data_IF_400134831711
#
_entry.id   IF_400134831711
#
_cell.length_a   1.000
_cell.length_b   1.000
_cell.length_c   1.000
_cell.angle_alpha   90.00
_cell.angle_beta   90.00
_cell.angle_gamma   90.00
#
_symmetry.space_group_name_H-M   'P 1'
#
loop_
_entity.id
_entity.type
_entity.pdbx_description
1 polymer ?
#
# COMPACT_ATOMS: atom_id res chain seq x y z
N UNK A 1 -3.63 72.08 -8.36
CA UNK A 1 -3.47 70.92 -8.18
C UNK A 1 -4.64 69.95 -7.30
N UNK A 2 -4.94 69.18 -7.90
CA UNK A 2 -5.57 67.79 -7.00
C UNK A 2 -5.68 66.75 -7.43
N UNK A 3 -5.43 65.69 -6.45
CA UNK A 3 -4.61 64.06 -6.63
C UNK A 3 -5.57 63.10 -5.93
N UNK A 4 -5.51 62.29 -6.98
CA UNK A 4 -6.54 61.34 -7.11
C UNK A 4 -6.51 60.49 -5.84
N UNK A 5 -8.20 60.06 -5.26
CA UNK A 5 -8.37 58.82 -4.62
C UNK A 5 -9.08 58.11 -5.17
N UNK A 6 -8.56 56.78 -4.80
CA UNK A 6 -8.76 55.42 -5.67
C UNK A 6 -10.55 55.17 -5.00
N UNK A 7 -11.14 54.67 -6.09
CA UNK A 7 -12.35 54.14 -5.79
C UNK A 7 -12.28 52.44 -5.53
N UNK A 8 -12.48 51.80 -4.37
CA UNK A 8 -12.49 50.67 -3.96
C UNK A 8 -14.38 50.18 -4.37
N UNK A 9 -14.01 48.54 -5.18
CA UNK A 9 -15.12 48.29 -5.56
C UNK A 9 -15.91 47.40 -4.47
N UNK A 10 -16.65 47.19 -4.59
CA UNK A 10 -17.78 46.34 -3.50
C UNK A 10 -17.29 44.79 -3.64
N UNK A 11 -16.60 44.50 -2.39
CA UNK A 11 -16.64 43.14 -2.28
C UNK A 11 -17.61 42.18 -2.51
N UNK A 12 -17.68 41.47 -3.55
CA UNK A 12 -19.11 40.04 -3.89
C UNK A 12 -18.36 39.08 -3.40
N UNK A 13 -18.31 38.81 -1.87
CA UNK A 13 -18.70 37.60 -1.43
C UNK A 13 -18.91 37.33 0.19
N UNK A 14 -19.95 36.89 0.54
CA UNK A 14 -20.20 36.94 1.83
C UNK A 14 -21.63 36.48 2.08
N UNK A 15 -22.27 35.67 1.47
CA UNK A 15 -23.58 35.04 1.36
C UNK A 15 -23.21 33.64 2.47
N UNK A 16 -22.37 33.51 2.10
CA UNK A 16 -21.84 32.19 3.42
C UNK A 16 -21.57 32.49 4.75
N UNK A 17 -21.10 33.60 4.99
CA UNK A 17 -20.38 34.23 6.36
C UNK A 17 -22.10 34.58 7.09
N UNK A 18 -23.05 34.77 6.86
CA UNK A 18 -24.28 35.14 7.77
C UNK A 18 -24.99 34.11 8.38
N UNK A 19 -24.73 32.85 7.94
CA UNK A 19 -25.50 31.56 8.91
C UNK A 19 -24.78 30.91 9.55
N UNK A 20 -23.54 31.57 10.13
CA UNK A 20 -22.41 30.79 10.92
C UNK A 20 -22.51 31.57 12.37
N UNK A 21 -23.72 32.90 12.47
CA UNK A 21 -23.31 34.05 13.64
C UNK A 21 -24.67 33.37 14.81
N UNK A 22 -25.23 31.83 14.75
CA UNK A 22 -26.42 32.14 15.43
C UNK A 22 -26.21 30.36 15.76
N UNK A 23 -25.61 29.78 15.65
CA UNK A 23 -24.45 28.31 16.37
C UNK A 23 -23.80 28.36 16.69
N UNK A 24 -22.74 29.07 17.20
CA UNK A 24 -21.36 29.02 17.63
C UNK A 24 -21.44 28.44 19.03
N UNK A 25 -22.35 28.04 19.69
CA UNK A 25 -22.27 27.47 21.13
C UNK A 25 -21.74 25.55 21.07
N UNK A 26 -19.98 25.85 20.70
CA UNK A 26 -19.62 24.46 20.87
C UNK A 26 -20.02 23.37 19.67
N UNK A 27 -20.01 23.80 18.57
CA UNK A 27 -19.62 23.08 17.31
C UNK A 27 -18.45 22.23 17.58
N UNK A 28 -18.82 20.89 17.85
CA UNK A 28 -17.50 20.02 18.10
C UNK A 28 -17.64 19.85 16.34
N UNK A 29 -16.04 19.68 15.95
CA UNK A 29 -15.23 19.34 14.87
C UNK A 29 -14.95 17.90 14.80
N UNK A 30 -15.45 16.87 14.54
CA UNK A 30 -15.02 15.39 14.98
C UNK A 30 -13.87 15.81 13.64
N UNK A 31 -12.85 14.94 14.70
CA UNK A 31 -11.42 14.60 13.65
C UNK A 31 -11.50 13.99 12.27
N UNK A 32 -10.90 15.35 11.42
CA UNK A 32 -11.62 14.74 9.88
C UNK A 32 -9.84 14.60 9.06
N UNK A 33 -9.20 14.33 9.70
CA UNK A 33 -7.85 13.94 8.43
C UNK A 33 -7.23 12.73 9.59
N UNK A 34 -6.63 11.80 8.64
CA UNK A 34 -6.45 10.66 9.11
C UNK A 34 -5.40 10.31 8.52
N UNK A 35 -3.96 10.72 8.41
CA UNK A 35 -2.95 10.44 7.59
C UNK A 35 -3.25 8.70 7.35
N UNK A 36 -3.35 7.87 8.12
CA UNK A 36 -2.72 6.51 8.30
C UNK A 36 -5.01 6.09 7.92
N UNK A 37 -5.27 6.56 7.50
CA UNK A 37 -7.04 5.58 7.69
C UNK A 37 -7.53 6.03 8.85
N UNK A 38 -8.72 5.27 8.94
CA UNK A 38 -9.46 5.42 10.42
C UNK A 38 -9.57 4.69 10.86
N UNK A 39 -8.90 4.34 12.31
CA UNK A 39 -8.71 3.09 12.75
C UNK A 39 -10.05 2.00 12.97
N UNK A 40 -9.57 0.73 12.58
CA UNK A 40 -10.67 -0.29 13.02
C UNK A 40 -11.03 -0.33 14.20
N UNK A 41 -12.02 -1.32 14.34
CA UNK A 41 -12.71 -1.54 15.48
C UNK A 41 -11.47 -2.56 16.55
N UNK A 42 -11.43 -2.23 17.28
CA UNK A 42 -10.18 -2.80 18.27
C UNK A 42 -10.58 -4.07 18.54
N UNK A 43 -11.87 -4.93 19.04
CA UNK A 43 -12.54 -5.89 18.65
C UNK A 43 -12.36 -6.36 17.43
N UNK A 44 -12.00 -5.89 16.59
CA UNK A 44 -11.80 -6.66 15.25
C UNK A 44 -10.01 -7.15 14.76
N UNK A 45 -9.63 -6.09 15.47
CA UNK A 45 -8.13 -6.28 15.56
C UNK A 45 -7.49 -7.61 16.19
N UNK A 46 -7.73 -7.68 17.38
CA UNK A 46 -7.87 -9.50 18.49
C UNK A 46 -8.22 -9.83 18.00
N UNK A 47 -9.61 -10.36 17.32
CA UNK A 47 -9.98 -11.69 16.75
C UNK A 47 -8.94 -11.89 15.48
N UNK A 48 -8.54 -10.84 14.63
CA UNK A 48 -7.31 -11.56 13.73
C UNK A 48 -6.24 -11.76 14.22
N UNK A 49 -6.02 -11.13 15.17
CA UNK A 49 -4.64 -11.53 15.90
C UNK A 49 -4.63 -12.94 16.88
N UNK A 50 -5.83 -13.50 17.41
CA UNK A 50 -5.68 -14.69 17.88
C UNK A 50 -6.31 -16.03 16.67
N UNK A 51 -6.82 -15.50 15.49
CA UNK A 51 -6.92 -16.08 13.93
C UNK A 51 -5.63 -16.54 14.14
N UNK A 52 -5.07 -15.10 13.70
CA UNK A 52 -3.32 -15.98 13.50
C UNK A 52 -2.46 -16.95 14.20
N UNK A 53 -2.83 -16.38 15.21
CA UNK A 53 -2.17 -17.50 16.54
C UNK A 53 -2.10 -18.57 16.43
N UNK A 54 -3.66 -19.00 16.20
CA UNK A 54 -4.45 -20.51 16.20
C UNK A 54 -3.60 -20.89 14.63
N UNK A 55 -3.63 -20.28 13.74
CA UNK A 55 -3.26 -21.00 12.54
C UNK A 55 -1.71 -20.84 12.43
N UNK A 56 -0.58 -19.69 12.86
CA UNK A 56 0.79 -20.57 12.81
C UNK A 56 0.88 -21.56 14.41
N UNK A 57 0.03 -21.92 15.50
CA UNK A 57 -0.16 -23.09 15.96
C UNK A 57 0.03 -24.30 15.10
N UNK A 58 -0.92 -24.33 14.24
CA UNK A 58 -0.86 -25.68 13.27
C UNK A 58 0.70 -26.40 12.87
N UNK A 59 1.55 -25.28 12.24
CA UNK A 59 2.75 -25.60 11.92
C UNK A 59 3.84 -25.86 12.90
N UNK A 60 4.91 -26.92 12.47
CA UNK A 60 6.12 -27.29 13.59
C UNK A 60 6.54 -26.37 14.02
N UNK A 61 6.90 -25.95 15.29
CA UNK A 61 7.73 -24.80 16.17
C UNK A 61 6.91 -23.49 15.84
N UNK A 62 6.08 -23.30 15.09
CA UNK A 62 5.30 -22.09 15.64
C UNK A 62 5.77 -21.32 13.91
N UNK A 63 6.78 -22.07 12.85
CA UNK A 63 7.10 -21.91 11.83
C UNK A 63 7.08 -22.01 10.65
N UNK A 64 6.64 -20.92 9.91
CA UNK A 64 6.10 -20.84 7.94
C UNK A 64 6.63 -20.80 7.20
N UNK A 65 6.92 -22.25 6.66
CA UNK A 65 7.91 -22.39 5.00
C UNK A 65 7.20 -21.21 3.94
N UNK A 66 8.28 -21.04 3.24
CA UNK A 66 7.82 -19.89 2.25
C UNK A 66 6.37 -20.69 1.30
N UNK A 67 6.33 -22.03 1.07
CA UNK A 67 5.71 -22.76 0.21
C UNK A 67 4.18 -22.51 0.84
N UNK A 68 4.13 -22.67 1.85
CA UNK A 68 2.78 -22.79 2.68
C UNK A 68 2.56 -20.82 3.46
N UNK A 69 3.10 -20.29 3.04
CA UNK A 69 2.67 -19.00 3.46
C UNK A 69 1.47 -18.19 3.23
N UNK A 70 0.87 -18.34 1.71
CA UNK A 70 -0.24 -18.63 1.26
C UNK A 70 -1.24 -18.33 1.98
N UNK A 71 -1.07 -19.83 3.28
CA UNK A 71 -2.11 -19.70 4.23
C UNK A 71 -2.47 -18.31 4.84
N UNK A 72 -0.97 -17.90 5.72
CA UNK A 72 -0.94 -16.65 6.67
C UNK A 72 -1.69 -15.80 5.57
N UNK A 73 -1.51 -15.55 4.27
CA UNK A 73 -1.74 -14.10 3.60
C UNK A 73 -3.35 -14.21 3.74
N UNK A 74 -3.89 -15.15 3.40
CA UNK A 74 -5.16 -15.55 3.22
C UNK A 74 -5.94 -15.30 4.48
N UNK A 75 -5.66 -15.97 5.48
CA UNK A 75 -6.42 -15.27 7.16
C UNK A 75 -5.93 -13.99 7.26
N UNK A 76 -4.71 -13.31 6.67
CA UNK A 76 -5.13 -11.44 6.81
C UNK A 76 -6.01 -10.94 5.98
N UNK A 77 -6.82 -11.53 4.95
CA UNK A 77 -7.69 -10.80 4.25
C UNK A 77 -6.95 -9.95 3.20
N UNK A 78 -5.93 -10.35 2.78
CA UNK A 78 -5.32 -9.78 2.04
C UNK A 78 -4.77 -10.02 0.89
N UNK A 79 -4.63 -9.15 -0.42
CA UNK A 79 -4.26 -9.96 -1.91
C UNK A 79 -3.37 -10.68 -1.64
N UNK A 80 -3.33 -12.11 -2.73
CA UNK A 80 -2.22 -13.46 -3.13
C UNK A 80 -0.92 -12.57 -3.15
N UNK A 81 -0.98 -11.45 -3.81
CA UNK A 81 0.12 -10.63 -4.33
C UNK A 81 0.78 -10.49 -3.39
N UNK A 82 0.58 -9.63 -2.14
CA UNK A 82 1.18 -9.14 -0.60
C UNK A 82 1.80 -10.08 -0.15
N UNK A 83 1.86 -11.79 -0.75
CA UNK A 83 2.61 -12.55 -0.27
C UNK A 83 4.10 -12.19 -0.27
N UNK A 84 4.60 -12.19 -1.19
CA UNK A 84 6.07 -12.24 -1.24
C UNK A 84 6.73 -10.46 -0.30
N UNK A 85 5.58 -9.53 -0.39
CA UNK A 85 6.42 -8.25 0.27
C UNK A 85 5.56 -8.45 1.83
N UNK A 86 4.73 -9.07 2.14
CA UNK A 86 4.96 -9.52 3.74
C UNK A 86 5.67 -10.73 4.04
N UNK A 87 6.18 -11.49 3.50
CA UNK A 87 7.42 -12.75 3.33
C UNK A 87 8.62 -11.84 3.76
N UNK A 88 9.06 -11.13 2.83
CA UNK A 88 10.04 -10.60 3.01
C UNK A 88 10.21 -9.81 4.17
N UNK A 89 9.11 -8.82 4.33
CA UNK A 89 9.02 -8.12 5.51
C UNK A 89 9.01 -8.75 7.00
N UNK A 90 9.10 -9.98 6.60
CA UNK A 90 8.77 -10.82 7.98
C UNK A 90 10.22 -11.36 8.35
N UNK A 91 10.88 -11.09 9.66
CA UNK A 91 12.50 -11.32 9.93
C UNK A 91 12.09 -13.16 9.90
N UNK A 92 12.65 -13.49 9.28
CA UNK A 92 12.58 -15.09 8.76
C UNK A 92 13.35 -15.77 9.89
N UNK A 93 13.30 -16.81 10.24
CA UNK A 93 14.18 -17.87 11.02
C UNK A 93 15.49 -17.76 10.65
N UNK A 94 16.12 -19.23 11.19
CA UNK A 94 17.81 -19.58 10.94
C UNK A 94 17.39 -20.85 9.58
N UNK A 95 16.17 -21.36 9.59
CA UNK A 95 16.31 -22.03 8.75
C UNK A 95 15.21 -21.37 7.61
N UNK A 96 14.94 -19.96 7.16
CA UNK A 96 14.56 -19.65 6.03
C UNK A 96 12.79 -19.39 6.30
N UNK A 97 12.27 -19.96 7.39
CA UNK A 97 10.70 -20.04 7.63
C UNK A 97 10.33 -18.92 8.34
N UNK A 98 9.64 -18.52 8.08
CA UNK A 98 8.65 -17.21 8.95
C UNK A 98 8.16 -17.59 10.28
N UNK A 99 8.85 -16.70 11.34
CA UNK A 99 8.61 -17.35 12.91
C UNK A 99 7.15 -16.18 12.85
N UNK A 100 6.44 -17.32 13.64
CA UNK A 100 4.56 -16.67 13.83
C UNK A 100 4.53 -15.50 14.83
N UNK A 101 5.59 -15.71 15.68
CA UNK A 101 5.85 -14.47 17.07
C UNK A 101 6.23 -13.36 16.25
N UNK A 102 7.28 -13.37 15.53
CA UNK A 102 8.10 -12.35 14.88
C UNK A 102 7.07 -12.09 13.77
N UNK A 103 6.04 -12.34 12.73
CA UNK A 103 5.26 -12.04 12.31
C UNK A 103 3.97 -11.24 12.81
N UNK A 104 3.47 -12.08 14.11
CA UNK A 104 2.23 -11.33 15.00
C UNK A 104 2.88 -9.96 15.32
N UNK A 105 4.01 -9.89 15.56
CA UNK A 105 4.51 -8.14 16.20
C UNK A 105 4.37 -7.73 15.19
N UNK A 106 5.02 -7.87 13.88
CA UNK A 106 4.88 -6.98 12.76
C UNK A 106 3.46 -6.84 12.52
N UNK A 107 2.54 -7.66 12.35
CA UNK A 107 1.15 -7.12 12.28
C UNK A 107 0.39 -6.75 13.26
N UNK A 108 0.87 -7.13 14.17
CA UNK A 108 0.26 -6.06 15.47
C UNK A 108 0.50 -4.52 15.56
N UNK A 109 2.11 -4.09 14.87
CA UNK A 109 2.56 -2.70 14.81
C UNK A 109 2.24 -2.33 13.51
N UNK A 110 1.89 -3.26 12.41
CA UNK A 110 1.20 -2.67 11.09
C UNK A 110 0.17 -2.17 11.47
N UNK A 111 -0.89 -2.66 12.50
CA UNK A 111 -2.20 -2.44 12.30
C UNK A 111 -2.61 -1.51 13.57
N UNK A 112 -1.27 -1.06 14.27
CA UNK A 112 -1.54 0.48 14.99
C UNK A 112 -0.68 1.57 14.21
N UNK A 113 -0.33 0.90 13.23
CA UNK A 113 -0.03 2.55 12.12
C UNK A 113 -0.25 3.11 10.94
N UNK A 114 -1.50 1.76 10.74
CA UNK A 114 -1.81 1.57 9.01
C UNK A 114 -2.77 0.86 9.56
N UNK A 115 -4.64 1.94 9.09
CA UNK A 115 -5.78 1.39 8.89
C UNK A 115 -6.38 1.09 7.37
N UNK A 116 -5.61 2.13 6.54
CA UNK A 116 -6.07 1.45 5.30
C UNK A 116 -5.22 0.33 4.64
N UNK A 117 -6.26 0.11 3.06
CA UNK A 117 -5.25 -0.59 2.13
C UNK A 117 -3.62 -0.04 1.69
N UNK A 118 -3.76 0.94 1.29
CA UNK A 118 -2.38 1.40 1.12
C UNK A 118 -1.24 2.07 1.79
N UNK A 119 -1.99 2.65 2.94
CA UNK A 119 -0.93 2.47 4.27
C UNK A 119 -0.54 1.20 4.69
N UNK A 120 -1.00 0.40 4.66
CA UNK A 120 -0.62 -1.22 4.84
C UNK A 120 0.32 -1.77 4.07
N UNK A 121 0.23 -1.47 2.55
CA UNK A 121 0.70 -1.78 1.33
C UNK A 121 1.91 -0.89 1.51
N UNK A 122 1.79 0.16 1.91
CA UNK A 122 3.71 1.00 1.84
C UNK A 122 4.57 0.59 3.10
N UNK A 123 3.55 0.11 4.05
CA UNK A 123 4.14 0.03 5.39
C UNK A 123 4.73 -1.54 5.20
N UNK A 124 4.01 -2.21 4.71
CA UNK A 124 4.84 -3.85 3.88
C UNK A 124 6.15 -3.47 3.20
N UNK A 125 5.84 -2.86 2.28
CA UNK A 125 6.86 -2.70 0.92
C UNK A 125 8.40 -1.55 1.54
N UNK A 126 7.66 -1.43 2.83
CA UNK A 126 9.02 -0.43 3.51
C UNK A 126 9.88 -1.06 4.46
N UNK A 127 9.35 -2.56 4.82
CA UNK A 127 10.26 -3.79 5.23
C UNK A 127 9.70 -3.67 7.10
N UNK A 128 8.16 -2.83 6.97
CA UNK A 128 8.29 -2.31 8.33
C UNK A 128 8.66 -0.95 9.59
N UNK A 129 9.75 -0.21 8.09
CA UNK A 129 10.32 1.13 8.83
C UNK A 129 9.04 2.21 8.97
N UNK A 130 8.20 2.27 10.20
CA UNK A 130 7.78 3.53 10.21
C UNK A 130 8.02 5.02 9.82
N UNK A 131 9.59 5.06 9.70
CA UNK A 131 10.11 6.25 9.23
C UNK A 131 10.18 6.67 8.00
N UNK A 132 10.12 5.23 6.55
CA UNK A 132 9.95 5.05 5.43
C UNK A 132 8.63 4.74 5.22
N UNK A 133 7.84 5.90 5.46
CA UNK A 133 6.24 6.21 4.91
C UNK A 133 6.37 6.69 3.11
N UNK A 134 7.51 5.87 2.37
CA UNK A 134 7.36 5.81 0.85
C UNK A 134 8.00 4.46 0.12
N UNK A 135 7.70 4.04 -1.02
CA UNK A 135 8.28 3.02 -1.87
C UNK A 135 8.94 3.49 -2.85
N UNK A 136 10.02 2.82 -3.17
CA UNK A 136 11.60 2.93 -3.76
C UNK A 136 11.23 1.97 -5.18
N UNK A 137 11.41 2.50 -6.60
CA UNK A 137 11.63 1.11 -7.69
C UNK A 137 12.15 0.06 -7.26
N UNK A 138 13.04 -0.12 -6.91
CA UNK A 138 13.68 -1.12 -6.19
C UNK A 138 12.56 -2.27 -5.08
N UNK A 139 12.12 -1.79 -4.18
CA UNK A 139 10.95 -2.60 -3.53
C UNK A 139 9.89 -3.03 -4.24
N UNK A 140 9.98 -2.88 -5.64
CA UNK A 140 9.12 -3.37 -6.30
C UNK A 140 9.42 -5.10 -7.01
N UNK A 141 10.63 -4.98 -7.12
CA UNK A 141 11.32 -6.12 -7.76
C UNK A 141 11.13 -7.19 -7.38
N UNK A 142 10.83 -7.76 -6.31
CA UNK A 142 10.49 -9.11 -5.38
C UNK A 142 9.40 -9.07 -5.66
N UNK A 143 8.58 -8.23 -5.93
CA UNK A 143 6.59 -8.29 -5.91
C UNK A 143 6.68 -8.57 -7.72
N UNK A 144 7.27 -7.86 -8.37
CA UNK A 144 7.11 -8.28 -9.83
C UNK A 144 7.70 -9.30 -10.59
N UNK A 145 8.67 -9.89 -9.97
CA UNK A 145 9.85 -11.13 -10.17
C UNK A 145 8.72 -12.72 -9.73
N UNK A 146 7.92 -12.51 -8.61
CA UNK A 146 6.88 -13.12 -7.97
C UNK A 146 6.13 -13.26 -8.75
N UNK A 147 5.23 -12.33 -9.47
CA UNK A 147 4.50 -12.14 -10.66
C UNK A 147 4.92 -13.12 -11.88
N UNK A 148 6.06 -12.87 -12.40
CA UNK A 148 6.31 -13.41 -13.45
C UNK A 148 6.70 -14.73 -13.57
N UNK A 149 7.03 -15.17 -12.31
CA UNK A 149 7.52 -16.82 -12.09
C UNK A 149 6.11 -17.81 -11.76
N UNK A 150 4.74 -16.98 -11.36
CA UNK A 150 3.92 -17.92 -10.52
C UNK A 150 2.83 -17.56 -11.81
N UNK A 151 2.42 -16.54 -12.42
CA UNK A 151 1.92 -16.25 -13.26
C UNK A 151 1.52 -16.82 -14.59
N UNK A 152 0.61 -17.75 -14.65
CA UNK A 152 0.56 -18.61 -16.12
C UNK A 152 0.11 -18.06 -17.47
N UNK A 153 -0.19 -17.06 -17.32
CA UNK A 153 0.28 -15.68 -18.49
C UNK A 153 1.38 -14.98 -19.22
N UNK A 154 1.98 -15.31 -18.24
CA UNK A 154 3.42 -15.02 -18.25
C UNK A 154 4.47 -15.96 -18.11
N UNK A 155 4.15 -17.24 -18.34
CA UNK A 155 4.93 -18.50 -18.45
C UNK A 155 5.58 -18.59 -19.57
N UNK A 156 5.75 -18.13 -20.79
CA UNK A 156 6.57 -17.91 -21.94
C UNK A 156 7.23 -16.88 -21.95
N UNK A 157 7.09 -15.80 -20.59
CA UNK A 157 7.99 -15.11 -20.20
C UNK A 157 9.13 -15.64 -19.10
N UNK A 158 8.83 -16.76 -18.30
CA UNK A 158 9.73 -17.64 -17.48
C UNK A 158 10.50 -18.45 -18.22
N UNK A 159 10.17 -18.58 -19.31
CA UNK A 159 11.51 -19.34 -20.49
C UNK A 159 12.57 -18.84 -20.83
N UNK A 160 12.22 -17.25 -21.25
CA UNK A 160 13.24 -16.58 -21.57
C UNK A 160 13.75 -15.18 -20.32
N UNK A 161 14.47 -16.22 -19.53
CA UNK A 161 15.32 -15.32 -18.74
C UNK A 161 16.25 -14.13 -19.29
N UNK A 162 16.37 -14.11 -20.04
CA UNK A 162 17.11 -12.70 -20.86
C UNK A 162 16.24 -11.78 -20.92
N UNK A 163 15.01 -12.00 -21.27
CA UNK A 163 14.03 -10.78 -21.10
C UNK A 163 13.36 -10.22 -19.22
N UNK A 164 13.45 -11.22 -18.67
CA UNK A 164 13.27 -10.66 -17.12
C UNK A 164 13.33 -9.61 -16.60
N UNK A 165 14.84 -9.23 -16.59
CA UNK A 165 15.02 -8.10 -15.69
C UNK A 165 14.37 -7.03 -16.48
N UNK A 166 14.67 -6.35 -18.11
CA UNK A 166 14.19 -5.84 -18.51
C UNK A 166 12.70 -5.31 -18.84
N UNK A 167 11.81 -6.75 -18.75
CA UNK A 167 10.09 -6.63 -17.80
C UNK A 167 9.90 -6.30 -16.75
N UNK A 168 10.60 -6.56 -15.61
CA UNK A 168 10.64 -6.61 -14.19
C UNK A 168 10.69 -4.75 -14.43
N UNK A 169 11.73 -4.42 -14.72
CA UNK A 169 11.94 -2.56 -14.96
C UNK A 169 11.31 -1.88 -15.53
N UNK A 170 10.83 -2.35 -16.38
CA UNK A 170 9.71 -1.79 -17.37
C UNK A 170 8.20 -1.60 -16.73
N UNK A 171 8.37 -2.80 -16.02
CA UNK A 171 6.63 -2.58 -15.15
C UNK A 171 7.15 -1.59 -13.99
N UNK A 172 8.09 -1.77 -13.41
CA UNK A 172 8.19 -0.70 -12.45
C UNK A 172 8.26 0.76 -12.80
N UNK A 173 8.51 0.85 -13.83
CA UNK A 173 8.85 1.94 -14.74
C UNK A 173 7.26 2.81 -14.98
N UNK A 174 6.55 1.74 -15.60
CA UNK A 174 5.33 2.14 -15.91
C UNK A 174 4.44 2.80 -14.36
N UNK A 175 4.68 1.78 -13.83
CA UNK A 175 4.02 2.10 -12.55
C UNK A 175 4.30 3.20 -11.82
N UNK A 176 5.59 3.93 -11.35
CA UNK A 176 6.02 5.18 -11.30
C UNK A 176 5.26 5.97 -12.08
N UNK A 177 5.06 5.95 -13.93
CA UNK A 177 4.67 7.06 -14.09
C UNK A 177 3.35 6.85 -14.34
N UNK A 178 2.67 6.07 -13.67
CA UNK A 178 1.10 6.25 -13.64
C UNK A 178 1.08 6.65 -11.94
N UNK A 179 1.65 6.15 -10.94
CA UNK A 179 1.42 6.67 -9.50
C UNK A 179 2.16 8.14 -8.95
N UNK A 180 3.75 8.03 -9.07
CA UNK A 180 4.12 9.26 -8.80
C UNK A 180 4.43 10.74 -9.76
N UNK A 181 2.93 10.96 -9.61
CA UNK A 181 2.56 12.18 -9.97
C UNK A 181 3.66 13.36 -9.37
N UNK A 182 3.77 13.58 -8.62
CA UNK A 182 4.97 14.31 -7.60
C UNK A 182 6.38 14.18 -8.65
N UNK A 183 6.95 13.47 -9.74
CA UNK A 183 8.08 12.73 -9.75
C UNK A 183 9.43 12.99 -8.54
N UNK A 184 9.43 12.60 -7.19
CA UNK A 184 10.21 12.84 -6.24
C UNK A 184 10.84 11.52 -6.47
N UNK A 185 10.44 10.19 -7.80
CA UNK A 185 10.91 9.03 -7.04
C UNK A 185 10.63 8.29 -6.03
N UNK A 186 9.66 8.50 -5.05
CA UNK A 186 9.00 8.33 -4.05
C UNK A 186 7.55 7.97 -4.01
N UNK A 187 7.07 6.54 -4.51
CA UNK A 187 5.43 6.51 -4.08
C UNK A 187 4.77 6.73 -2.84
N UNK A 188 4.29 7.61 -2.37
CA UNK A 188 3.91 8.32 -1.07
C UNK A 188 2.96 7.49 -0.70
N UNK A 189 2.21 7.03 0.46
CA UNK A 189 0.60 6.63 0.92
C UNK A 189 0.31 7.42 0.42
N UNK A 190 -0.45 8.71 -0.30
CA UNK A 190 -1.37 9.33 -0.46
C UNK A 190 -1.25 9.57 -2.03
N UNK A 191 0.19 9.05 -2.60
CA UNK A 191 -0.18 8.56 -3.90
C UNK A 191 -0.93 7.66 -4.30
N UNK A 192 -0.04 6.71 -3.61
CA UNK A 192 -0.69 4.98 -3.74
C UNK A 192 -2.52 5.18 -3.58
N UNK A 193 -2.67 5.87 -2.44
CA UNK A 193 -4.52 5.75 -2.17
C UNK A 193 -5.55 6.85 -3.44
N UNK A 194 -4.68 7.63 -4.18
CA UNK A 194 -4.99 8.09 -5.20
C UNK A 194 -4.66 7.39 -6.21
N UNK A 195 -4.13 6.57 -6.27
CA UNK A 195 -4.05 5.72 -7.51
C UNK A 195 -5.31 4.14 -7.35
N UNK A 196 -5.06 4.07 -8.36
CA UNK A 196 -6.03 2.91 -8.59
C UNK A 196 -5.17 1.23 -8.65
N UNK A 197 -4.04 1.62 -8.23
CA UNK A 197 -2.64 0.48 -8.32
C UNK A 197 -2.71 -0.86 -7.54
N UNK A 198 -3.41 -0.52 -6.43
CA UNK A 198 -3.88 -2.01 -5.55
C UNK A 198 -5.58 -2.83 -6.24
N UNK A 199 -5.61 -1.89 -6.96
CA UNK A 199 -7.72 -2.07 -7.72
C UNK A 199 -6.80 -2.89 -8.65
N UNK A 200 -5.79 -2.43 -9.54
CA UNK A 200 -5.77 -2.98 -10.60
C UNK A 200 -4.06 -3.86 -10.77
N UNK A 201 -4.09 -3.96 -9.58
CA UNK A 201 -3.01 -5.24 -9.80
C UNK A 201 -2.81 -6.57 -10.55
N UNK A 202 -4.10 -7.04 -11.02
CA UNK A 202 -3.94 -7.60 -12.61
C UNK A 202 -3.59 -6.94 -13.96
N UNK A 203 -4.70 -5.85 -14.10
CA UNK A 203 -4.87 -5.51 -15.48
C UNK A 203 -3.38 -4.59 -16.41
N UNK A 204 -2.93 -3.91 -14.98
CA UNK A 204 -1.37 -3.02 -15.37
C UNK A 204 -0.71 -3.92 -15.94
N UNK A 205 -0.36 -5.45 -15.53
CA UNK A 205 0.72 -6.28 -15.92
C UNK A 205 0.31 -6.91 -16.91
N UNK A 206 -1.31 -6.97 -17.60
CA UNK A 206 -1.86 -7.59 -18.74
C UNK A 206 -1.57 -6.70 -19.99
N UNK A 207 -2.02 -5.35 -19.88
CA UNK A 207 -1.88 -4.24 -20.93
C UNK A 207 -0.45 -4.18 -21.33
N UNK A 208 0.19 -3.87 -20.50
CA UNK A 208 2.16 -4.07 -20.92
C UNK A 208 2.16 -4.92 -22.23
N UNK A 209 1.92 -5.56 -21.69
CA UNK A 209 2.94 -6.47 -22.78
C UNK A 209 1.58 -7.00 -24.15
N UNK A 210 0.19 -7.01 -24.05
CA UNK A 210 -0.56 -6.71 -25.38
C UNK A 210 0.27 -5.64 -26.31
N UNK A 211 -0.09 -4.48 -25.59
CA UNK A 211 0.42 -3.53 -26.22
C UNK A 211 2.09 -3.34 -26.92
N UNK A 212 3.33 -4.32 -26.21
CA UNK A 212 4.41 -4.67 -26.70
C UNK A 212 4.47 -5.56 -27.64
N UNK A 213 4.05 -6.62 -27.82
CA UNK A 213 3.90 -7.56 -28.85
C UNK A 213 3.47 -6.87 -30.33
N UNK A 214 2.09 -6.21 -30.07
CA UNK A 214 1.61 -5.78 -31.35
C UNK A 214 2.33 -4.44 -31.74
N UNK A 215 3.35 -4.15 -32.19
CA UNK A 215 4.43 -3.15 -32.46
C UNK A 215 5.85 -4.07 -33.08
#
# INVERSE_FOLDING_TARGET
>A
AKLVGRQSLPNIHTTLQRHLKSSAKNAYIPQFFFPHGKPPPAIQTETTLQRLEQTFSRFEDFHVPRDKFHIIVTMCQVPLYWRVPLFMATPLSPTGAVDGNKFIDFWRRMTTFCHDSASRFVYIMSRGNPSRSYILPEDFAPLIQDVVDTHPGLAFLKEASEFHSRYVHTVISRIYYAVNRSWTGKITTAELRRSNLLDVSILILFLGFKYLIMR
#
